data_IF_842129107944
#
_entry.id   IF_842129107944
#
_cell.length_a   1.000
_cell.length_b   1.000
_cell.length_c   1.000
_cell.angle_alpha   90.00
_cell.angle_beta   90.00
_cell.angle_gamma   90.00
#
_symmetry.space_group_name_H-M   'P 1'
#
loop_
_entity.id
_entity.type
_entity.pdbx_description
1 polymer ?
#
# COMPACT_ATOMS: atom_id res chain seq x y z
N UNK A 1 -3.06 -13.47 14.04
CA UNK A 1 -3.54 -12.35 12.81
C UNK A 1 -5.25 -12.77 11.97
N UNK A 2 -5.99 -13.12 13.12
CA UNK A 2 -7.44 -13.60 12.46
C UNK A 2 -8.41 -11.88 12.92
N UNK A 3 -9.20 -11.66 11.55
CA UNK A 3 -9.74 -10.76 11.35
C UNK A 3 -9.68 -9.48 12.87
N UNK A 4 -9.45 -8.31 12.62
CA UNK A 4 -9.61 -7.30 13.17
C UNK A 4 -10.94 -7.05 12.36
N UNK A 5 -11.92 -7.03 13.90
CA UNK A 5 -13.41 -6.69 13.83
C UNK A 5 -13.26 -5.58 12.41
N UNK A 6 -13.98 -5.61 11.55
CA UNK A 6 -14.39 -4.30 10.40
C UNK A 6 -14.95 -3.18 11.16
N UNK A 7 -15.92 -3.40 12.22
CA UNK A 7 -16.51 -2.52 13.07
C UNK A 7 -15.95 -1.98 13.75
N UNK A 8 -14.84 -2.74 14.61
CA UNK A 8 -13.76 -1.93 15.45
C UNK A 8 -12.54 -0.92 14.17
N UNK A 9 -12.23 -1.46 13.22
CA UNK A 9 -11.61 -0.53 12.48
C UNK A 9 -12.19 0.27 12.19
N UNK A 10 -13.57 0.43 11.48
CA UNK A 10 -14.25 1.66 11.47
C UNK A 10 -14.98 2.63 12.20
N UNK A 11 -14.78 1.96 13.69
CA UNK A 11 -14.77 2.92 14.66
C UNK A 11 -13.67 3.61 14.93
N UNK A 12 -12.88 3.10 15.17
CA UNK A 12 -11.28 3.89 15.59
C UNK A 12 -10.53 4.31 14.07
N UNK A 13 -10.75 4.05 13.32
CA UNK A 13 -9.97 4.93 12.30
C UNK A 13 -11.27 5.71 11.18
N UNK A 14 -12.71 6.26 11.31
CA UNK A 14 -13.43 6.59 10.22
C UNK A 14 -13.67 5.97 9.24
N UNK A 15 -12.71 4.97 8.92
CA UNK A 15 -12.71 4.34 7.56
C UNK A 15 -13.84 3.29 7.13
N UNK A 16 -14.78 4.05 6.25
CA UNK A 16 -15.80 2.63 6.44
C UNK A 16 -15.85 1.82 4.56
N UNK A 17 -14.62 2.29 3.85
CA UNK A 17 -14.34 1.78 2.71
C UNK A 17 -12.83 1.12 2.77
N UNK A 18 -12.18 1.21 3.24
CA UNK A 18 -10.95 0.41 3.51
C UNK A 18 -10.98 -1.03 2.81
N UNK A 19 -12.56 -1.42 3.42
CA UNK A 19 -12.26 -2.98 3.43
C UNK A 19 -12.83 -3.03 1.90
N UNK A 20 -13.24 -2.49 0.80
CA UNK A 20 -13.72 -2.35 -0.23
C UNK A 20 -12.66 -1.79 -1.44
N UNK A 21 -11.21 -1.37 -1.00
CA UNK A 21 -10.40 -1.01 -2.18
C UNK A 21 -10.25 -2.18 -2.32
N UNK A 22 -10.35 -2.57 -3.90
CA UNK A 22 -9.97 -3.14 -4.75
C UNK A 22 -8.82 -3.34 -5.58
N UNK A 23 -7.82 -4.00 -4.96
CA UNK A 23 -6.04 -4.08 -4.87
C UNK A 23 -6.11 -3.80 -6.75
N UNK A 24 -6.93 -4.97 -7.17
CA UNK A 24 -6.64 -5.19 -8.59
C UNK A 24 -6.55 -3.52 -9.38
N UNK A 25 -7.46 -2.72 -9.06
CA UNK A 25 -7.57 -1.69 -9.77
C UNK A 25 -6.49 -0.56 -9.62
N UNK A 26 -6.28 -0.96 -8.18
CA UNK A 26 -4.57 0.18 -7.68
C UNK A 26 -3.51 -0.41 -8.81
N UNK A 27 -3.19 -2.38 -8.90
CA UNK A 27 -2.48 -2.32 -9.73
C UNK A 27 -2.40 -2.09 -11.39
N UNK A 28 -3.96 -1.71 -11.58
CA UNK A 28 -4.13 -1.43 -12.83
C UNK A 28 -3.77 0.07 -13.28
N UNK A 29 -3.96 0.92 -11.95
CA UNK A 29 -3.80 2.31 -11.94
C UNK A 29 -2.11 2.41 -12.64
N UNK A 30 -1.15 1.93 -11.52
CA UNK A 30 0.13 1.68 -11.84
C UNK A 30 0.57 1.04 -12.45
N UNK A 31 0.15 0.41 -13.30
CA UNK A 31 0.82 -0.15 -14.57
C UNK A 31 0.46 0.47 -15.56
N UNK A 32 -0.59 1.23 -15.90
CA UNK A 32 -1.31 1.96 -16.64
C UNK A 32 -0.52 3.44 -16.47
N UNK A 33 -0.52 3.84 -15.51
CA UNK A 33 0.10 5.13 -15.17
C UNK A 33 -1.10 6.29 -15.06
N UNK A 34 -2.28 5.77 -14.24
CA UNK A 34 -3.17 6.48 -14.36
C UNK A 34 -3.27 7.90 -13.93
N UNK A 35 -2.47 8.22 -13.27
CA UNK A 35 -2.47 9.57 -12.63
C UNK A 35 -0.86 10.33 -13.19
N UNK A 36 -0.86 10.82 -12.88
CA UNK A 36 0.42 12.14 -12.85
C UNK A 36 0.41 12.72 -11.63
N UNK A 37 -0.70 12.37 -10.37
CA UNK A 37 -0.25 13.44 -9.11
C UNK A 37 0.61 11.59 -8.33
N UNK A 38 1.90 12.27 -8.23
CA UNK A 38 2.84 11.51 -7.07
C UNK A 38 2.21 11.05 -5.65
N UNK A 39 1.48 12.11 -5.25
CA UNK A 39 1.18 11.67 -4.20
C UNK A 39 0.03 10.64 -4.20
N UNK A 40 -1.25 10.59 -5.10
CA UNK A 40 -2.14 9.55 -5.22
C UNK A 40 -1.50 8.43 -5.37
N UNK A 41 -0.40 8.54 -6.73
CA UNK A 41 0.35 7.09 -7.22
C UNK A 41 0.86 6.33 -5.89
N UNK A 42 1.48 7.21 -5.23
CA UNK A 42 2.41 6.60 -4.14
C UNK A 42 1.06 5.80 -2.51
N UNK A 43 0.40 6.65 -2.95
CA UNK A 43 -0.66 5.87 -1.56
C UNK A 43 -1.18 4.48 -2.27
N UNK A 44 -1.52 4.49 -3.97
CA UNK A 44 -2.01 3.28 -4.16
C UNK A 44 -0.90 2.01 -4.07
N UNK A 45 0.75 2.80 -4.52
CA UNK A 45 1.34 1.84 -3.95
C UNK A 45 1.53 1.27 -2.77
N UNK A 46 1.91 2.23 -1.59
CA UNK A 46 1.25 1.87 -0.34
C UNK A 46 0.36 0.60 0.45
N UNK A 47 -0.83 1.08 -1.04
CA UNK A 47 -1.72 -0.23 -0.65
C UNK A 47 -1.57 -1.71 -1.35
N UNK A 48 -0.81 -1.56 -2.39
CA UNK A 48 -0.41 -3.05 -3.57
C UNK A 48 0.71 -3.58 -2.25
N UNK A 49 1.78 -2.64 -2.05
CA UNK A 49 2.64 -3.45 -0.67
C UNK A 49 2.32 -3.72 0.48
N UNK A 50 1.72 -3.22 0.88
CA UNK A 50 1.60 -3.70 2.14
C UNK A 50 0.38 -4.90 1.85
N UNK A 51 -0.43 -4.98 0.80
CA UNK A 51 -1.47 -6.12 0.69
C UNK A 51 -0.27 -7.63 -0.02
N UNK A 52 0.45 -7.33 -0.85
CA UNK A 52 1.32 -8.30 -0.97
C UNK A 52 2.67 -8.92 -0.20
N UNK A 53 2.98 -8.08 0.49
CA UNK A 53 4.17 -8.35 1.36
C UNK A 53 3.91 -9.34 2.49
N UNK A 54 2.99 -9.36 2.81
CA UNK A 54 2.37 -10.17 4.00
C UNK A 54 2.53 -11.94 3.80
N UNK A 55 2.70 -12.33 2.09
CA UNK A 55 2.36 -13.49 1.80
C UNK A 55 4.28 -13.60 0.57
N UNK A 56 4.85 -12.61 0.81
CA UNK A 56 6.04 -12.69 -0.48
C UNK A 56 7.24 -12.17 0.46
N UNK A 57 7.37 -11.48 1.81
CA UNK A 57 8.38 -10.93 2.60
C UNK A 57 9.85 -11.23 2.19
N UNK A 58 10.09 -12.13 1.91
CA UNK A 58 11.13 -12.83 1.65
C UNK A 58 11.83 -12.05 0.19
N UNK A 59 10.91 -12.21 -0.99
CA UNK A 59 11.29 -11.44 -2.04
C UNK A 59 10.58 -10.70 -2.63
N UNK A 60 9.96 -9.47 -1.84
CA UNK A 60 8.99 -8.56 -2.51
C UNK A 60 9.19 -7.59 -3.75
N UNK A 61 10.50 -7.37 -4.03
CA UNK A 61 11.13 -6.56 -4.50
C UNK A 61 10.64 -7.60 -6.03
N UNK A 62 11.11 -8.73 -6.45
CA UNK A 62 11.12 -9.48 -7.51
C UNK A 62 9.55 -9.65 -7.89
N UNK A 63 8.94 -10.22 -6.86
CA UNK A 63 7.38 -10.23 -6.83
C UNK A 63 6.45 -9.40 -7.48
N UNK A 64 6.90 -8.43 -6.66
CA UNK A 64 6.53 -6.68 -7.28
C UNK A 64 6.32 -5.92 -8.75
N UNK A 65 7.56 -6.54 -8.32
CA UNK A 65 8.39 -5.98 -10.18
C UNK A 65 7.59 -6.83 -11.22
N UNK A 66 7.33 -8.07 -11.25
CA UNK A 66 6.51 -8.79 -11.94
C UNK A 66 5.12 -8.68 -12.21
N UNK A 67 4.58 -8.35 -11.07
CA UNK A 67 2.63 -7.98 -10.46
C UNK A 67 2.40 -6.22 -11.27
N UNK A 68 3.71 -5.83 -11.16
CA UNK A 68 3.68 -4.04 -11.42
C UNK A 68 4.30 -3.82 -12.81
N UNK A 69 4.47 -4.87 -13.58
CA UNK A 69 5.69 -4.80 -14.70
C UNK A 69 6.55 -3.88 -14.63
N UNK A 70 7.39 -3.64 -13.48
CA UNK A 70 8.42 -2.45 -13.33
C UNK A 70 9.90 -2.99 -13.48
N UNK A 71 10.57 -2.37 -13.31
CA UNK A 71 12.09 -3.31 -13.32
C UNK A 71 12.46 -3.17 -11.67
N UNK A 72 13.08 -4.16 -11.07
CA UNK A 72 13.24 -4.57 -9.05
C UNK A 72 14.01 -3.56 -8.78
N UNK A 73 14.86 -2.83 -9.49
CA UNK A 73 15.08 -1.25 -8.89
C UNK A 73 14.53 -0.40 -9.26
N UNK A 74 13.36 -0.33 -9.47
CA UNK A 74 12.91 0.72 -9.75
C UNK A 74 11.49 0.33 -8.54
N UNK A 75 11.13 -0.69 -8.03
CA UNK A 75 10.36 -1.00 -7.39
C UNK A 75 10.78 -0.51 -5.97
N UNK A 76 12.31 -0.89 -5.47
CA UNK A 76 13.24 -0.51 -4.62
C UNK A 76 12.86 0.95 -4.18
N UNK A 77 13.22 1.16 -5.45
CA UNK A 77 13.10 2.65 -5.16
C UNK A 77 12.01 3.26 -4.91
N UNK A 78 10.83 2.99 -5.11
CA UNK A 78 9.79 2.95 -4.92
C UNK A 78 9.74 2.41 -3.18
N UNK A 79 9.87 1.32 -3.12
CA UNK A 79 9.43 1.50 -1.25
C UNK A 79 10.33 1.97 -1.16
N UNK A 80 11.50 2.86 -1.16
CA UNK A 80 12.34 3.79 0.13
C UNK A 80 11.43 4.68 -0.38
N UNK A 81 11.23 5.69 -1.30
CA UNK A 81 10.50 6.53 -0.97
C UNK A 81 9.54 6.28 -0.37
N UNK A 82 8.30 5.70 -0.35
CA UNK A 82 7.60 4.68 0.25
C UNK A 82 7.63 5.13 1.88
N UNK A 83 8.28 4.98 2.13
CA UNK A 83 8.68 4.82 3.63
C UNK A 83 9.77 6.11 4.35
N UNK A 84 10.42 6.96 3.31
CA UNK A 84 11.13 7.86 3.56
C UNK A 84 10.03 9.19 3.59
N UNK A 85 9.14 9.24 2.49
CA UNK A 85 7.88 10.13 2.67
C UNK A 85 6.81 10.05 3.38
N UNK A 86 6.82 8.99 4.31
CA UNK A 86 5.84 8.43 5.08
C UNK A 86 4.72 8.25 4.81
N UNK A 87 4.56 7.42 3.53
CA UNK A 87 3.47 6.69 3.50
C UNK A 87 2.91 5.62 4.18
N UNK A 88 3.61 4.70 4.03
CA UNK A 88 3.79 3.89 5.20
C UNK A 88 4.94 4.29 6.45
N UNK A 89 4.58 3.76 7.53
CA UNK A 89 5.24 4.20 8.42
C UNK A 89 5.62 2.83 9.37
N UNK A 90 7.14 3.23 9.10
CA UNK A 90 8.12 1.60 9.43
C UNK A 90 7.58 0.70 10.20
N UNK A 91 7.60 -0.62 9.52
CA UNK A 91 7.49 -1.57 10.69
C UNK A 91 7.85 -2.05 11.89
N UNK A 92 7.10 -2.05 13.02
CA UNK A 92 7.33 -2.59 14.08
C UNK A 92 7.94 -3.98 14.31
N UNK A 93 9.36 -4.62 14.81
CA UNK A 93 9.63 -5.73 14.64
C UNK A 93 8.65 -7.15 15.06
N UNK A 94 8.32 -7.88 13.94
CA UNK A 94 6.66 -9.05 13.42
C UNK A 94 5.72 -8.45 12.78
N UNK A 95 5.89 -7.20 12.36
CA UNK A 95 4.71 -7.14 11.44
C UNK A 95 4.92 -7.00 9.98
N UNK A 96 5.27 -8.03 8.75
CA UNK A 96 5.23 -7.86 7.47
C UNK A 96 4.12 -6.89 6.86
N UNK A 97 5.02 -5.68 6.07
CA UNK A 97 4.57 -4.50 5.91
C UNK A 97 4.73 -3.40 6.79
N UNK A 98 3.69 -2.12 6.77
CA UNK A 98 3.77 -0.89 7.66
C UNK A 98 2.54 -0.43 8.05
N UNK A 99 2.25 0.76 8.77
CA UNK A 99 1.13 1.10 9.21
C UNK A 99 0.98 2.47 8.49
N UNK A 100 -0.37 2.61 7.73
CA UNK A 100 -0.74 3.74 6.71
C UNK A 100 -0.39 4.62 7.52
N UNK A 101 -0.41 6.11 6.93
CA UNK A 101 -0.16 7.19 7.63
C UNK A 101 -1.62 8.43 7.55
N UNK A 102 -1.65 9.13 8.18
CA UNK A 102 -3.05 9.84 8.24
C UNK A 102 -3.01 10.38 6.75
N UNK A 103 -2.04 11.02 5.68
CA UNK A 103 -2.24 11.64 4.67
C UNK A 103 -2.63 10.39 3.56
N UNK A 104 -2.20 9.14 4.12
CA UNK A 104 -2.34 7.77 3.37
C UNK A 104 -4.14 7.29 3.36
N UNK A 105 -3.93 7.65 4.87
CA UNK A 105 -5.86 6.92 5.42
C UNK A 105 -6.19 8.17 4.98
N UNK A 106 -6.20 9.42 4.75
CA UNK A 106 -7.07 11.02 4.15
C UNK A 106 -6.75 10.44 2.77
N UNK A 107 -6.52 10.20 1.67
CA UNK A 107 -6.81 9.60 0.81
C UNK A 107 -7.39 8.51 0.52
N UNK A 108 -7.31 7.59 0.79
CA UNK A 108 -7.74 5.99 1.16
C UNK A 108 -9.48 6.62 1.37
N UNK A 109 -10.03 7.27 2.02
CA UNK A 109 -11.07 7.98 2.83
C UNK A 109 -11.95 9.15 1.99
N UNK A 110 -11.37 9.51 0.80
CA UNK A 110 -12.03 10.52 -0.24
C UNK A 110 -11.86 9.05 -1.53
N UNK A 111 -11.70 8.23 -1.60
CA UNK A 111 -11.79 7.40 -2.60
C UNK A 111 -13.60 7.36 -2.41
#
# INVERSE_FOLDING_TARGET
LADVDNNYFIKKTGNKDFSKINVSKFVKNINTRSTTNRNEFMCQYAYVYDFYIKSNHNNYSLFLAKKLNYSENYIKNLTKELFEKKYLLKNTKGVPGGVFSKKTLKYFNSL
#
